data_IF_064375617177
#
_entry.id   IF_064375617177
#
_cell.length_a   1.000
_cell.length_b   1.000
_cell.length_c   1.000
_cell.angle_alpha   90.00
_cell.angle_beta   90.00
_cell.angle_gamma   90.00
#
_symmetry.space_group_name_H-M   'P 1'
#
loop_
_entity.id
_entity.type
_entity.pdbx_description
1 polymer ?
#
# COMPACT_ATOMS: atom_id res chain seq x y z
N UNK A 1 -2.98 -24.53 6.67
CA UNK A 1 -3.79 -25.18 7.84
C UNK A 1 -4.19 -26.30 6.92
N UNK A 2 -4.20 -27.69 7.23
CA UNK A 2 -4.40 -29.08 7.21
C UNK A 2 -5.71 -28.74 7.13
N UNK A 3 -6.81 -28.90 5.87
CA UNK A 3 -7.57 -29.29 5.25
C UNK A 3 -8.50 -30.71 6.08
N UNK A 4 -9.87 -30.59 6.26
CA UNK A 4 -10.07 -32.29 6.87
C UNK A 4 -9.80 -33.46 5.40
N UNK A 5 -9.41 -34.28 6.10
CA UNK A 5 -9.17 -35.54 4.32
C UNK A 5 -10.43 -35.85 4.16
N UNK A 6 -11.53 -36.25 4.95
CA UNK A 6 -12.33 -36.25 4.69
C UNK A 6 -12.86 -37.46 5.50
N UNK A 7 -14.20 -37.62 5.77
CA UNK A 7 -14.45 -38.76 6.67
C UNK A 7 -15.88 -38.47 7.69
N UNK A 8 -15.80 -39.19 8.36
CA UNK A 8 -17.32 -39.16 9.67
C UNK A 8 -16.92 -37.89 10.24
N UNK A 9 -17.63 -37.58 10.60
CA UNK A 9 -17.96 -35.99 11.93
C UNK A 9 -17.65 -37.11 13.32
N UNK A 10 -17.01 -36.64 13.67
CA UNK A 10 -16.88 -37.30 15.52
C UNK A 10 -17.66 -37.17 16.37
N UNK A 11 -18.85 -36.06 16.18
CA UNK A 11 -19.93 -35.84 16.96
C UNK A 11 -21.13 -36.01 17.01
N UNK A 12 -21.39 -36.26 15.27
CA UNK A 12 -22.89 -36.68 14.65
C UNK A 12 -22.57 -37.99 13.80
N UNK A 13 -21.63 -38.38 13.32
CA UNK A 13 -21.20 -39.75 12.35
C UNK A 13 -21.66 -39.74 11.03
N UNK A 14 -21.83 -38.60 10.46
CA UNK A 14 -22.54 -38.01 9.35
C UNK A 14 -20.85 -38.16 8.29
N UNK A 15 -20.61 -38.76 7.07
CA UNK A 15 -20.08 -38.23 6.23
C UNK A 15 -19.68 -37.13 5.41
N UNK A 16 -18.52 -36.30 5.79
CA UNK A 16 -18.09 -34.85 5.44
C UNK A 16 -17.24 -35.26 4.79
N UNK A 17 -16.83 -34.34 3.44
CA UNK A 17 -16.60 -34.35 2.37
C UNK A 17 -14.93 -33.64 2.74
N UNK A 18 -13.70 -34.20 2.17
CA UNK A 18 -12.50 -33.06 2.14
C UNK A 18 -12.81 -31.52 2.27
N UNK A 19 -11.29 -30.58 2.50
CA UNK A 19 -11.61 -29.43 3.02
C UNK A 19 -12.86 -29.11 2.98
N UNK A 20 -13.51 -29.56 4.50
CA UNK A 20 -14.37 -29.19 5.17
C UNK A 20 -13.40 -28.18 6.69
N UNK A 21 -13.62 -27.72 7.35
CA UNK A 21 -13.42 -27.12 8.54
C UNK A 21 -14.69 -27.57 9.46
N UNK A 22 -15.96 -27.17 9.65
CA UNK A 22 -16.98 -27.76 9.97
C UNK A 22 -18.31 -28.55 9.91
N UNK A 23 -18.81 -29.44 10.19
CA UNK A 23 -19.39 -30.52 10.20
C UNK A 23 -20.94 -29.62 9.54
N UNK A 24 -21.40 -30.17 8.18
CA UNK A 24 -22.50 -29.60 7.71
C UNK A 24 -24.19 -29.87 8.55
N UNK A 25 -24.22 -31.01 9.01
CA UNK A 25 -25.29 -31.52 9.96
C UNK A 25 -25.14 -30.20 11.26
N UNK A 26 -24.63 -30.76 11.45
CA UNK A 26 -24.35 -30.35 12.85
C UNK A 26 -23.42 -29.10 13.78
N UNK A 27 -22.49 -28.56 12.63
CA UNK A 27 -21.65 -27.54 12.74
C UNK A 27 -20.18 -28.04 14.03
N UNK A 28 -19.92 -28.60 13.85
CA UNK A 28 -19.09 -29.16 15.27
C UNK A 28 -17.47 -29.14 13.97
N UNK A 29 -16.94 -28.24 14.98
CA UNK A 29 -15.45 -28.33 14.34
C UNK A 29 -14.85 -29.96 14.46
N UNK A 30 -14.46 -29.92 12.65
CA UNK A 30 -14.07 -31.37 12.05
C UNK A 30 -12.54 -31.33 12.70
N UNK A 31 -12.01 -31.24 12.38
CA UNK A 31 -10.63 -30.41 13.45
C UNK A 31 -10.58 -29.87 15.18
N UNK A 32 -10.53 -30.95 15.93
CA UNK A 32 -10.10 -30.61 17.00
C UNK A 32 -9.19 -29.61 18.04
N UNK A 33 -8.08 -29.96 17.06
CA UNK A 33 -7.05 -29.14 17.44
C UNK A 33 -7.15 -27.52 16.66
N UNK A 34 -8.72 -27.21 15.98
CA UNK A 34 -8.74 -25.89 15.89
C UNK A 34 -9.98 -25.08 17.01
N UNK A 35 -9.28 -24.21 17.47
CA UNK A 35 -9.58 -23.08 18.55
C UNK A 35 -10.80 -22.49 17.30
N UNK A 36 -11.39 -21.37 18.68
CA UNK A 36 -12.47 -20.25 17.71
C UNK A 36 -12.01 -19.40 18.17
N UNK A 37 -10.63 -18.61 17.32
CA UNK A 37 -10.41 -16.98 17.72
C UNK A 37 -11.43 -16.33 17.86
N UNK A 38 -11.76 -15.24 18.96
CA UNK A 38 -12.38 -14.51 18.97
C UNK A 38 -11.45 -13.13 18.57
N UNK A 39 -12.16 -12.22 17.47
CA UNK A 39 -11.15 -11.19 17.06
C UNK A 39 -12.13 -10.04 18.06
N UNK A 40 -10.82 -9.00 18.86
CA UNK A 40 -11.58 -8.28 19.00
C UNK A 40 -11.65 -6.85 18.60
N UNK A 41 -13.14 -6.38 17.99
CA UNK A 41 -13.44 -5.48 17.49
C UNK A 41 -13.19 -4.52 18.43
N UNK A 42 -12.37 -3.34 17.23
CA UNK A 42 -11.84 -1.85 18.20
C UNK A 42 -12.78 -1.05 18.60
N UNK A 43 -12.38 -0.07 19.64
CA UNK A 43 -13.95 0.86 19.88
C UNK A 43 -13.69 1.79 18.93
N UNK A 44 -15.27 2.04 18.66
CA UNK A 44 -15.82 3.05 17.66
C UNK A 44 -15.25 4.58 17.95
N UNK A 45 -14.68 4.99 16.78
CA UNK A 45 -14.31 6.51 17.03
C UNK A 45 -14.96 7.41 16.10
N UNK A 46 -15.65 8.08 16.71
CA UNK A 46 -16.65 9.31 16.06
C UNK A 46 -15.95 9.92 15.28
N UNK A 47 -15.95 10.09 13.89
CA UNK A 47 -15.23 11.23 13.34
C UNK A 47 -16.00 12.65 13.38
N UNK A 48 -15.25 13.34 13.64
CA UNK A 48 -15.36 14.90 13.92
C UNK A 48 -15.83 15.69 12.82
N UNK A 49 -17.90 15.63 13.40
CA UNK A 49 -18.23 16.52 11.82
C UNK A 49 -17.75 17.87 11.64
N UNK A 50 -17.30 18.04 10.23
CA UNK A 50 -16.65 19.63 9.93
C UNK A 50 -17.56 20.65 9.94
N UNK A 51 -17.56 21.65 10.47
CA UNK A 51 -18.76 22.86 10.66
C UNK A 51 -18.83 23.68 8.64
N UNK A 52 -20.01 23.92 8.08
CA UNK A 52 -20.00 24.63 7.39
C UNK A 52 -19.13 25.62 7.34
N UNK A 53 -18.37 26.30 8.41
CA UNK A 53 -17.23 27.35 7.68
C UNK A 53 -15.75 26.75 7.85
N UNK A 54 -15.44 25.68 7.93
CA UNK A 54 -14.18 24.89 7.54
C UNK A 54 -14.42 24.29 6.41
N UNK A 55 -15.84 23.75 5.70
CA UNK A 55 -15.87 23.52 4.15
C UNK A 55 -15.66 24.92 3.46
N UNK A 56 -16.24 26.34 3.89
CA UNK A 56 -16.18 27.26 3.16
C UNK A 56 -14.84 28.31 2.84
N UNK A 57 -13.99 27.62 4.04
CA UNK A 57 -12.58 27.96 3.68
C UNK A 57 -11.85 27.15 2.73
N UNK A 58 -11.62 26.52 2.05
CA UNK A 58 -11.16 25.54 0.98
C UNK A 58 -11.66 26.09 -0.31
N UNK A 59 -12.57 27.39 -0.57
CA UNK A 59 -13.13 27.86 -1.90
C UNK A 59 -12.74 28.83 -2.47
N UNK A 60 -11.98 29.52 -1.86
CA UNK A 60 -10.79 30.71 -2.18
C UNK A 60 -9.81 30.66 -3.12
N UNK A 61 -9.87 30.21 -4.05
CA UNK A 61 -8.82 29.99 -5.25
C UNK A 61 -9.37 29.84 -6.54
N UNK A 62 -9.71 30.92 -7.22
CA UNK A 62 -9.58 30.62 -8.99
C UNK A 62 -10.22 29.69 -9.43
N UNK A 63 -10.83 29.98 -9.90
CA UNK A 63 -11.64 28.93 -11.36
C UNK A 63 -10.86 28.97 -12.60
N UNK A 64 -11.34 28.19 -13.16
CA UNK A 64 -12.15 27.98 -14.84
C UNK A 64 -13.24 27.24 -15.24
N UNK A 65 -14.09 27.44 -16.42
CA UNK A 65 -14.84 26.87 -16.89
C UNK A 65 -14.44 26.08 -18.17
N UNK A 66 -14.71 24.84 -17.91
CA UNK A 66 -14.23 24.08 -19.09
C UNK A 66 -15.30 22.39 -19.17
N UNK A 67 -15.54 22.50 -20.13
CA UNK A 67 -16.48 21.29 -20.21
C UNK A 67 -15.42 19.64 -20.51
N UNK A 68 -16.60 18.57 -20.10
CA UNK A 68 -15.92 17.28 -20.80
C UNK A 68 -14.85 17.09 -20.61
N UNK A 69 -15.15 16.16 -19.97
CA UNK A 69 -14.52 14.65 -19.74
C UNK A 69 -13.81 14.31 -18.02
N UNK A 70 -15.13 13.75 -17.53
CA UNK A 70 -14.61 13.33 -15.91
C UNK A 70 -13.53 12.24 -15.88
N UNK A 71 -12.27 11.91 -16.47
CA UNK A 71 -11.13 11.33 -15.62
C UNK A 71 -11.22 11.39 -14.12
N UNK A 72 -11.96 9.99 -13.15
CA UNK A 72 -12.12 10.48 -12.06
C UNK A 72 -10.53 9.90 -11.71
N UNK A 73 -10.13 11.18 -10.45
CA UNK A 73 -9.04 10.67 -9.85
C UNK A 73 -8.55 9.53 -9.71
N UNK A 74 -7.36 9.06 -9.88
CA UNK A 74 -6.95 7.75 -9.40
C UNK A 74 -6.90 7.67 -8.20
N UNK A 75 -6.74 6.34 -7.50
CA UNK A 75 -6.09 6.38 -6.26
C UNK A 75 -5.02 6.91 -6.10
N UNK A 76 -4.25 7.81 -5.13
CA UNK A 76 -3.37 8.60 -4.68
C UNK A 76 -2.60 7.22 -3.54
N UNK A 77 -1.31 6.96 -4.03
CA UNK A 77 -0.31 6.25 -3.56
C UNK A 77 0.97 6.68 -2.95
N UNK A 78 1.40 6.59 -1.74
CA UNK A 78 2.51 7.16 -1.34
C UNK A 78 3.80 6.43 -1.74
N UNK A 79 4.98 6.81 -2.23
CA UNK A 79 6.25 6.11 -2.77
C UNK A 79 6.53 4.85 -1.32
N UNK A 80 7.35 4.03 -1.81
CA UNK A 80 7.69 3.13 -0.43
C UNK A 80 9.22 3.18 -0.41
N UNK A 81 9.95 3.74 -1.46
CA UNK A 81 10.96 4.30 -1.50
C UNK A 81 11.68 4.95 -2.56
N UNK A 82 12.57 5.07 -2.63
CA UNK A 82 13.75 6.15 -3.82
C UNK A 82 14.78 5.26 -4.56
N UNK A 83 14.99 5.59 -5.65
CA UNK A 83 15.96 5.09 -6.47
C UNK A 83 17.01 6.46 -5.97
N UNK A 84 18.31 6.41 -5.47
CA UNK A 84 18.65 7.76 -5.19
C UNK A 84 20.97 7.26 -5.67
N UNK A 85 21.21 8.60 -6.21
CA UNK A 85 22.37 8.56 -6.63
C UNK A 85 23.68 8.64 -5.97
N UNK A 86 24.14 7.69 -5.82
CA UNK A 86 25.18 7.78 -4.70
C UNK A 86 26.07 8.86 -4.80
N UNK A 87 26.51 9.54 -4.11
CA UNK A 87 27.50 11.39 -3.91
C UNK A 87 28.78 10.66 -4.89
N UNK A 88 29.47 9.17 -4.15
CA UNK A 88 30.57 8.86 -4.36
C UNK A 88 30.87 8.13 -5.16
N UNK A 89 29.97 7.18 -5.72
CA UNK A 89 30.54 6.20 -7.23
C UNK A 89 29.24 6.46 -8.00
N UNK A 90 28.21 7.42 -7.91
CA UNK A 90 27.02 7.86 -8.48
C UNK A 90 26.37 6.22 -9.58
N UNK A 91 26.45 5.65 -8.30
CA UNK A 91 25.80 3.85 -9.04
C UNK A 91 23.90 4.39 -8.31
N UNK A 92 23.07 3.88 -8.98
CA UNK A 92 22.08 4.08 -8.38
C UNK A 92 21.86 2.70 -6.91
N UNK A 93 21.04 3.41 -6.17
CA UNK A 93 20.88 2.84 -4.85
C UNK A 93 19.66 3.06 -5.08
N UNK A 94 18.73 1.67 -4.18
CA UNK A 94 17.16 1.40 -3.80
C UNK A 94 17.79 1.96 -2.41
N UNK A 95 16.91 2.48 -1.75
CA UNK A 95 16.86 2.78 -0.17
C UNK A 95 15.38 3.28 -0.30
N UNK A 96 14.52 2.31 0.82
CA UNK A 96 13.46 1.90 1.49
C UNK A 96 12.77 3.50 1.86
N UNK A 97 12.04 3.89 2.33
CA UNK A 97 11.18 5.21 2.49
C UNK A 97 11.73 5.29 4.28
N UNK A 98 11.78 4.48 5.04
CA UNK A 98 11.99 3.93 6.48
C UNK A 98 13.51 4.47 6.51
N UNK A 99 14.37 4.83 5.71
CA UNK A 99 15.60 5.20 5.98
C UNK A 99 15.81 6.59 5.37
N UNK A 100 14.91 7.69 4.78
CA UNK A 100 14.33 8.49 4.34
C UNK A 100 15.01 10.51 5.50
N UNK A 101 15.56 9.35 6.07
CA UNK A 101 16.53 10.49 7.32
C UNK A 101 17.90 9.59 7.92
N UNK A 102 17.71 8.52 7.65
CA UNK A 102 19.15 7.99 7.82
C UNK A 102 20.21 8.07 7.75
N UNK A 103 21.00 7.82 8.35
CA UNK A 103 22.50 7.63 7.42
C UNK A 103 22.76 6.41 7.18
N UNK A 104 22.68 6.27 5.90
CA UNK A 104 22.91 5.07 4.29
C UNK A 104 24.07 4.79 4.16
N UNK A 105 24.14 3.53 4.08
CA UNK A 105 26.11 3.28 3.08
C UNK A 105 25.68 2.86 1.91
N UNK A 106 26.66 3.08 0.81
CA UNK A 106 26.51 2.50 -0.16
C UNK A 106 26.76 1.56 -0.51
N UNK A 107 26.24 0.53 -0.94
CA UNK A 107 26.72 -0.87 -1.14
C UNK A 107 27.71 -1.09 -2.49
N UNK A 108 27.96 -0.08 -2.77
CA UNK A 108 29.27 0.14 -4.07
C UNK A 108 30.36 0.35 -3.46
N UNK A 109 30.13 1.49 -2.72
CA UNK A 109 31.88 2.16 -2.52
C UNK A 109 32.03 2.40 -1.19
N UNK A 110 30.65 1.82 -0.41
CA UNK A 110 31.19 1.54 1.20
C UNK A 110 31.14 2.99 1.88
N UNK A 111 30.71 4.26 0.93
CA UNK A 111 30.41 5.57 1.55
C UNK A 111 29.27 5.38 2.13
N UNK A 112 29.70 6.26 3.83
CA UNK A 112 28.30 6.57 4.19
C UNK A 112 27.89 8.12 3.84
N UNK A 113 26.64 8.11 3.82
CA UNK A 113 25.97 10.19 3.45
C UNK A 113 24.66 9.78 4.25
N UNK A 114 24.14 11.10 4.39
CA UNK A 114 23.39 11.26 4.92
C UNK A 114 21.86 11.61 3.84
N UNK A 115 20.74 10.80 3.87
CA UNK A 115 19.43 10.63 3.40
C UNK A 115 18.98 12.22 3.67
N UNK A 116 19.04 13.26 3.40
CA UNK A 116 18.41 14.53 4.48
C UNK A 116 17.43 14.70 3.27
N UNK A 117 16.46 15.56 2.92
CA UNK A 117 15.65 16.49 2.56
C UNK A 117 16.70 17.07 0.95
N UNK A 118 17.64 17.65 1.35
CA UNK A 118 18.45 18.24 0.32
C UNK A 118 18.69 17.46 -0.77
N UNK A 119 19.05 16.17 -0.27
CA UNK A 119 19.60 14.98 -0.90
C UNK A 119 18.57 14.78 -1.74
N UNK A 120 17.63 14.23 -0.91
CA UNK A 120 16.27 13.88 -1.58
C UNK A 120 15.65 14.68 -2.59
N UNK A 121 15.94 15.91 -2.72
CA UNK A 121 15.77 17.20 -3.82
C UNK A 121 16.30 16.89 -4.74
N UNK A 122 17.60 16.56 -5.45
CA UNK A 122 18.90 16.44 -5.92
C UNK A 122 19.14 15.42 -6.48
N UNK A 123 19.06 14.40 -5.67
CA UNK A 123 19.54 13.09 -6.11
C UNK A 123 18.82 11.93 -6.32
N UNK A 124 17.29 12.38 -6.31
CA UNK A 124 16.46 11.07 -6.65
C UNK A 124 15.87 11.20 -8.06
N UNK A 125 16.09 10.25 -8.93
CA UNK A 125 16.05 10.10 -9.95
C UNK A 125 14.22 9.45 -10.53
N UNK A 126 13.76 8.56 -9.48
CA UNK A 126 12.82 7.56 -9.67
C UNK A 126 12.22 7.49 -8.45
N UNK A 127 11.08 7.45 -8.05
CA UNK A 127 10.32 6.61 -6.71
C UNK A 127 9.94 5.13 -6.81
N UNK A 128 9.57 4.35 -6.20
CA UNK A 128 8.97 2.87 -6.23
C UNK A 128 7.26 2.35 -5.59
N UNK A 129 6.72 2.28 -5.80
CA UNK A 129 5.16 2.24 -5.21
C UNK A 129 4.64 0.60 -5.44
N UNK A 130 3.74 0.50 -4.90
CA UNK A 130 2.63 -0.41 -5.01
C UNK A 130 1.68 -0.11 -5.41
N UNK A 131 1.30 -0.77 -6.85
CA UNK A 131 0.11 -0.34 -7.30
C UNK A 131 -1.19 -0.93 -6.39
N UNK A 132 -2.36 0.16 -6.18
CA UNK A 132 -3.53 -0.59 -5.64
C UNK A 132 -4.08 -1.29 -6.24
N UNK A 133 -4.19 -1.68 -7.47
CA UNK A 133 -5.38 -2.22 -8.57
C UNK A 133 -4.25 -3.93 -8.81
N UNK A 134 -3.05 -3.93 -8.43
CA UNK A 134 -2.40 -5.14 -8.69
C UNK A 134 -1.36 -5.76 -7.83
N UNK A 135 -0.99 -4.95 -6.97
CA UNK A 135 -0.01 -4.76 -6.34
C UNK A 135 1.35 -4.78 -6.64
N UNK A 136 1.69 -4.92 -7.87
CA UNK A 136 2.80 -4.94 -8.72
C UNK A 136 3.73 -3.85 -7.92
N UNK A 137 4.94 -3.98 -8.01
CA UNK A 137 6.25 -3.04 -7.58
C UNK A 137 6.59 -1.85 -9.21
N UNK A 138 5.91 -0.99 -8.68
CA UNK A 138 5.83 -0.04 -9.98
C UNK A 138 7.05 1.23 -9.63
N UNK A 139 7.98 1.36 -11.04
CA UNK A 139 8.85 2.38 -10.91
C UNK A 139 8.25 3.68 -11.43
N UNK A 140 8.40 4.47 -11.07
CA UNK A 140 8.06 5.68 -11.64
C UNK A 140 9.06 7.14 -11.56
N UNK A 141 9.60 7.91 -12.79
CA UNK A 141 10.21 8.89 -12.32
C UNK A 141 9.86 10.19 -11.53
N UNK A 142 10.43 10.98 -10.75
CA UNK A 142 10.04 12.16 -10.46
C UNK A 142 9.27 13.17 -10.68
N UNK A 143 9.62 13.23 -12.23
CA UNK A 143 9.14 13.82 -13.10
C UNK A 143 7.67 13.96 -13.80
N UNK A 144 7.35 12.43 -13.03
CA UNK A 144 5.51 11.99 -12.82
C UNK A 144 5.11 12.20 -11.51
N UNK A 145 5.76 12.38 -10.45
CA UNK A 145 5.24 12.85 -9.30
C UNK A 145 3.79 13.67 -9.21
N UNK A 146 3.11 13.63 -8.40
CA UNK A 146 1.75 14.46 -8.61
C UNK A 146 1.06 14.55 -10.04
N UNK A 147 1.25 13.69 -10.89
CA UNK A 147 0.72 13.40 -12.17
C UNK A 147 0.06 11.99 -11.98
N UNK A 148 -0.86 11.85 -13.04
CA UNK A 148 -2.04 10.80 -13.57
C UNK A 148 -1.49 9.94 -14.02
N UNK A 149 -0.68 8.58 -13.62
CA UNK A 149 -0.09 7.61 -14.28
C UNK A 149 -0.90 6.18 -14.40
N UNK A 150 -0.62 5.72 -15.50
CA UNK A 150 -1.62 4.60 -15.60
C UNK A 150 -0.43 3.12 -15.27
N UNK A 151 -0.71 2.56 -14.75
CA UNK A 151 0.10 1.11 -14.27
C UNK A 151 0.38 0.17 -15.71
N UNK A 152 1.39 -0.01 -15.68
CA UNK A 152 2.13 -0.30 -17.14
C UNK A 152 2.02 -1.87 -16.90
N UNK A 153 1.30 -2.63 -15.66
CA UNK A 153 1.06 -3.99 -15.93
C UNK A 153 -0.58 -4.46 -15.23
N UNK A 154 -1.56 -3.06 -14.92
CA UNK A 154 -2.99 -3.35 -15.20
C UNK A 154 -3.39 -2.21 -15.75
N UNK A 155 -2.76 -1.01 -16.06
CA UNK A 155 -3.36 -0.04 -16.78
C UNK A 155 -4.62 0.95 -15.86
N UNK A 156 -4.43 0.51 -14.44
CA UNK A 156 -5.02 1.61 -13.88
C UNK A 156 -4.39 2.55 -13.42
N UNK A 157 -5.60 3.66 -13.56
CA UNK A 157 -4.62 4.98 -13.31
C UNK A 157 -4.64 5.11 -11.88
N UNK A 158 -3.40 6.05 -11.24
CA UNK A 158 -3.15 6.49 -9.91
C UNK A 158 -1.99 7.53 -9.88
N UNK A 159 -2.11 7.77 -9.25
CA UNK A 159 -1.15 9.34 -8.61
C UNK A 159 -0.36 8.77 -7.62
N UNK A 160 0.99 9.27 -8.13
CA UNK A 160 2.04 8.86 -6.88
C UNK A 160 2.37 10.56 -6.42
N UNK A 161 2.14 10.46 -4.88
CA UNK A 161 2.52 11.77 -3.98
C UNK A 161 3.87 11.60 -3.41
N UNK A 162 4.29 12.39 -3.84
CA UNK A 162 5.59 12.44 -3.16
C UNK A 162 6.03 14.33 -2.79
N UNK A 163 6.21 14.17 -1.13
CA UNK A 163 7.01 15.51 -0.72
C UNK A 163 8.52 15.66 -0.67
N UNK A 164 9.48 15.66 -1.35
CA UNK A 164 10.83 15.81 -0.55
C UNK A 164 11.72 16.55 0.25
#
# INVERSE_FOLDING_TARGET
MPAWPGGECPDCGDYMPPNLITCQTCRALLNPELEIGLVQIPEFIPLKEISPEELARTESGSGDAGTSDTARPGPVVPPRGFFVRCPGCRQELKIPEQFAHARVQCKHCNVPFVLDQTMRRQQVEACYANCPHCSQRLRVSVKFVNKQVACNFCGGALMLRYEP
#
